data_IF_034820795203
#
_entry.id   IF_034820795203
#
_cell.length_a   1.000
_cell.length_b   1.000
_cell.length_c   1.000
_cell.angle_alpha   90.00
_cell.angle_beta   90.00
_cell.angle_gamma   90.00
#
_symmetry.space_group_name_H-M   'P 1'
#
loop_
_entity.id
_entity.type
_entity.pdbx_description
1 polymer ?
#
# COMPACT_ATOMS: atom_id res chain seq x y z
N UNK A 1 17.17 -13.81 -23.98
CA UNK A 1 17.19 -13.78 -22.66
C UNK A 1 15.65 -12.70 -22.52
N UNK A 2 15.18 -12.82 -21.63
CA UNK A 2 13.63 -11.88 -21.30
C UNK A 2 14.41 -10.55 -20.97
N UNK A 3 13.28 -9.92 -21.26
CA UNK A 3 13.90 -8.24 -20.98
C UNK A 3 13.69 -7.68 -19.61
N UNK A 4 14.71 -7.44 -19.15
CA UNK A 4 14.88 -6.82 -18.07
C UNK A 4 14.19 -5.52 -18.17
N UNK A 5 13.50 -5.41 -17.04
CA UNK A 5 12.65 -3.75 -16.63
C UNK A 5 13.29 -3.51 -14.79
N UNK A 6 13.55 -2.17 -14.78
CA UNK A 6 13.86 -1.57 -13.63
C UNK A 6 12.96 -1.23 -13.02
N UNK A 7 12.28 -1.41 -11.69
CA UNK A 7 10.54 -0.78 -10.83
C UNK A 7 10.90 0.32 -10.70
N UNK A 8 11.63 0.95 -10.51
CA UNK A 8 11.48 3.07 -9.92
C UNK A 8 10.28 3.53 -11.70
N UNK A 9 10.87 2.39 -12.66
CA UNK A 9 10.18 2.85 -13.94
C UNK A 9 8.33 2.90 -13.92
N UNK A 10 8.51 1.99 -13.10
CA UNK A 10 6.83 2.05 -13.42
C UNK A 10 6.23 2.88 -11.62
N UNK A 11 7.00 2.35 -10.50
CA UNK A 11 6.70 3.05 -9.37
C UNK A 11 7.15 4.18 -9.18
N UNK A 12 8.28 4.93 -9.07
CA UNK A 12 8.01 6.51 -9.29
C UNK A 12 7.19 7.12 -9.61
N UNK A 13 6.45 6.99 -11.03
CA UNK A 13 5.49 7.80 -11.62
C UNK A 13 4.33 7.26 -10.71
N UNK A 14 3.82 6.26 -10.55
CA UNK A 14 2.90 5.81 -10.02
C UNK A 14 3.07 6.44 -8.84
N UNK A 15 3.99 6.59 -7.33
CA UNK A 15 4.06 7.34 -6.63
C UNK A 15 3.61 8.94 -6.94
N UNK A 16 3.99 9.39 -7.91
CA UNK A 16 4.51 10.84 -8.06
C UNK A 16 2.69 11.50 -8.13
N UNK A 17 1.89 10.16 -9.33
CA UNK A 17 -0.06 11.13 -9.48
C UNK A 17 -0.03 10.52 -7.90
N UNK A 18 -0.12 9.23 -7.37
CA UNK A 18 -0.70 9.01 -6.40
C UNK A 18 -1.22 9.76 -5.44
N UNK A 19 0.15 10.56 -5.10
CA UNK A 19 0.08 11.48 -3.55
C UNK A 19 -0.14 12.91 -3.66
N UNK A 20 -0.42 13.91 -5.00
CA UNK A 20 -0.95 14.13 -4.97
C UNK A 20 -2.63 14.41 -5.46
N UNK A 21 -2.86 13.12 -6.03
CA UNK A 21 -4.10 12.70 -6.27
C UNK A 21 -4.76 12.85 -5.05
N UNK A 22 -4.55 12.28 -3.90
CA UNK A 22 -5.01 11.33 -2.85
C UNK A 22 -5.38 12.61 -1.51
N UNK A 23 -4.16 13.73 -2.25
CA UNK A 23 -3.83 14.55 -0.90
C UNK A 23 -5.46 15.65 -1.46
N UNK A 24 -5.64 16.09 -2.72
CA UNK A 24 -6.03 16.95 -3.02
C UNK A 24 -7.98 16.34 -2.88
N UNK A 25 -8.35 14.58 -3.10
CA UNK A 25 -9.64 14.56 -3.26
C UNK A 25 -9.73 14.22 -1.32
N UNK A 26 -8.81 14.26 -1.36
CA UNK A 26 -8.83 13.90 0.88
C UNK A 26 -9.20 16.27 1.04
N UNK A 27 -8.94 16.88 0.44
CA UNK A 27 -9.06 17.94 0.87
C UNK A 27 -10.14 18.21 0.40
N UNK A 28 -10.75 17.89 -0.76
CA UNK A 28 -11.93 18.29 -1.51
C UNK A 28 -13.13 17.48 -1.08
N UNK A 29 -13.03 16.43 0.16
CA UNK A 29 -13.97 15.69 1.05
C UNK A 29 -13.86 16.31 2.11
N UNK A 30 -12.97 17.44 2.42
CA UNK A 30 -12.72 17.91 3.84
C UNK A 30 -13.26 19.35 3.80
N UNK A 31 -13.57 19.79 3.22
CA UNK A 31 -13.88 21.13 2.52
C UNK A 31 -15.19 21.08 2.26
N UNK A 32 -15.67 19.71 1.95
CA UNK A 32 -17.41 19.38 1.25
C UNK A 32 -17.69 19.67 0.02
N UNK A 33 -16.33 20.16 -0.77
CA UNK A 33 -16.92 20.18 -2.03
C UNK A 33 -16.54 19.15 -3.29
N UNK A 34 -16.77 17.98 -2.24
CA UNK A 34 -17.25 16.36 -2.82
C UNK A 34 -17.90 15.42 -1.63
N UNK A 35 -19.23 14.76 -2.22
CA UNK A 35 -19.71 14.09 -1.31
C UNK A 35 -18.90 13.04 -1.43
N UNK A 36 -17.96 12.43 -0.84
CA UNK A 36 -17.55 11.15 -1.15
C UNK A 36 -17.23 10.17 0.57
N UNK A 37 -17.90 10.11 1.33
CA UNK A 37 -17.36 9.57 2.15
C UNK A 37 -16.53 8.16 2.42
N UNK A 38 -15.93 7.97 1.07
CA UNK A 38 -14.79 6.70 1.42
C UNK A 38 -13.64 7.04 1.38
N UNK A 39 -13.14 8.93 0.69
CA UNK A 39 -11.87 9.66 1.23
C UNK A 39 -11.98 10.18 2.74
N UNK A 40 -12.44 9.71 3.52
CA UNK A 40 -12.15 9.91 5.29
C UNK A 40 -10.90 9.89 5.24
N UNK A 41 -10.95 10.78 6.32
CA UNK A 41 -9.30 10.79 6.74
C UNK A 41 -8.31 9.34 6.84
N UNK A 42 -8.98 8.44 7.06
CA UNK A 42 -8.48 7.07 7.79
C UNK A 42 -8.29 6.36 5.81
N UNK A 43 -8.82 6.90 4.67
CA UNK A 43 -8.35 6.43 3.66
C UNK A 43 -7.24 7.23 3.09
N UNK A 44 -7.11 8.36 3.56
CA UNK A 44 -6.16 9.05 3.35
C UNK A 44 -4.74 8.84 3.57
N UNK A 45 -4.58 8.25 5.29
CA UNK A 45 -3.36 7.75 6.07
C UNK A 45 -3.05 6.31 5.34
N UNK A 46 -3.92 5.53 5.18
CA UNK A 46 -3.77 4.42 4.32
C UNK A 46 -3.10 4.25 3.25
N UNK A 47 -3.69 5.04 2.33
CA UNK A 47 -3.20 5.13 0.81
C UNK A 47 -1.87 5.82 0.79
N UNK A 48 -1.35 7.15 2.15
CA UNK A 48 -0.06 7.39 2.50
C UNK A 48 1.09 6.15 2.78
N UNK A 49 0.51 5.77 4.05
CA UNK A 49 1.46 4.62 4.12
C UNK A 49 1.79 3.48 3.28
N UNK A 50 0.34 2.87 3.17
CA UNK A 50 0.53 1.32 2.11
C UNK A 50 0.18 1.63 0.49
N UNK A 51 -0.18 2.96 0.03
CA UNK A 51 0.23 2.99 -1.01
C UNK A 51 1.33 3.64 -1.90
N UNK A 52 1.55 4.94 -1.51
CA UNK A 52 2.50 6.02 -1.74
C UNK A 52 4.07 5.15 -1.15
N UNK A 53 3.56 4.92 0.22
CA UNK A 53 5.70 4.48 0.62
C UNK A 53 5.41 2.98 0.04
N UNK A 54 4.82 2.03 -0.41
CA UNK A 54 5.28 0.41 -0.95
C UNK A 54 5.80 0.78 -2.23
N UNK A 55 4.95 1.94 -3.29
CA UNK A 55 5.56 2.00 -4.07
C UNK A 55 7.08 2.91 -4.32
N UNK A 56 7.41 3.84 -3.53
CA UNK A 56 8.64 4.40 -3.32
C UNK A 56 9.20 3.07 -2.78
N UNK A 57 9.03 2.49 -2.11
CA UNK A 57 10.06 1.08 -1.11
C UNK A 57 10.57 0.20 -2.11
N UNK A 58 9.58 0.09 -3.11
CA UNK A 58 9.88 -1.20 -4.30
C UNK A 58 10.40 -0.71 -5.10
N UNK A 59 10.40 0.41 -5.82
CA UNK A 59 10.80 1.22 -7.18
C UNK A 59 12.46 1.24 -6.74
N UNK A 60 12.74 1.34 -5.12
CA UNK A 60 14.32 2.23 -4.60
C UNK A 60 14.69 0.71 -4.54
N UNK A 61 14.24 -0.31 -3.81
CA UNK A 61 14.87 -1.90 -3.09
C UNK A 61 15.19 -2.63 -4.18
N UNK A 62 13.96 -3.09 -4.76
CA UNK A 62 14.13 -3.88 -5.78
C UNK A 62 15.16 -3.83 -6.75
N UNK A 63 15.46 -4.84 -7.56
CA UNK A 63 16.70 -4.73 -8.57
C UNK A 63 15.68 -4.64 -9.84
N UNK A 64 16.09 -4.78 -11.26
CA UNK A 64 16.22 -5.28 -12.32
C UNK A 64 15.29 -6.92 -12.02
N UNK A 65 14.18 -7.13 -12.46
CA UNK A 65 13.62 -8.07 -12.98
C UNK A 65 12.91 -8.59 -14.53
N UNK A 66 12.72 -9.35 -14.62
CA UNK A 66 12.22 -10.12 -15.91
C UNK A 66 10.95 -8.74 -15.84
N UNK A 67 10.93 -7.99 -17.28
CA UNK A 67 9.54 -7.14 -17.31
C UNK A 67 8.08 -7.72 -16.67
N UNK A 68 8.09 -8.79 -16.84
CA UNK A 68 6.58 -9.65 -16.63
C UNK A 68 6.29 -9.50 -14.93
N UNK A 69 7.42 -9.90 -14.44
CA UNK A 69 7.44 -9.96 -12.73
C UNK A 69 7.25 -8.69 -12.18
N UNK A 70 8.33 -7.69 -13.13
CA UNK A 70 7.83 -6.25 -12.75
C UNK A 70 5.99 -5.46 -12.62
N UNK A 71 5.50 -5.70 -14.23
CA UNK A 71 4.43 -5.62 -14.35
C UNK A 71 3.63 -6.49 -13.11
N UNK A 72 3.60 -7.26 -13.23
CA UNK A 72 3.06 -8.44 -12.19
C UNK A 72 3.17 -7.82 -10.65
N UNK A 73 3.74 -7.37 -10.52
CA UNK A 73 4.23 -6.70 -9.43
C UNK A 73 3.52 -5.38 -9.45
N UNK A 74 3.57 -4.85 -9.96
CA UNK A 74 2.93 -3.06 -10.86
C UNK A 74 1.38 -3.42 -10.32
N UNK A 75 0.74 -4.73 -10.64
CA UNK A 75 -0.63 -4.49 -11.24
C UNK A 75 -1.15 -5.29 -10.03
N UNK A 76 -0.39 -6.14 -9.35
CA UNK A 76 -1.02 -6.51 -7.91
C UNK A 76 -1.09 -4.96 -6.68
N UNK A 77 0.01 -4.48 -6.95
CA UNK A 77 -0.22 -3.02 -6.33
C UNK A 77 -1.15 -2.08 -6.54
N UNK A 78 -1.76 -2.08 -7.65
CA UNK A 78 -2.77 -0.96 -8.74
C UNK A 78 -3.86 -1.57 -7.84
N UNK A 79 -4.05 -3.41 -7.70
CA UNK A 79 -5.16 -3.99 -7.77
C UNK A 79 -6.05 -3.54 -6.09
N UNK A 80 -4.79 -3.60 -5.76
CA UNK A 80 -5.08 -3.15 -3.85
C UNK A 80 -5.42 -1.48 -3.87
N UNK A 81 -5.25 -0.51 -4.94
CA UNK A 81 -5.55 0.62 -4.58
C UNK A 81 -7.19 1.13 -4.90
N UNK A 82 -7.31 0.10 -6.26
CA UNK A 82 -8.45 0.36 -6.88
C UNK A 82 -9.59 -0.28 -6.53
N UNK A 83 -9.36 -1.19 -5.48
CA UNK A 83 -10.21 -2.42 -4.76
C UNK A 83 -10.91 -1.94 -3.69
N UNK A 84 -10.46 -0.40 -3.34
CA UNK A 84 -11.36 0.27 -2.19
C UNK A 84 -11.90 1.25 -3.35
N UNK A 85 -11.80 1.71 -4.18
CA UNK A 85 -12.93 1.95 -4.87
C UNK A 85 -14.56 1.78 -4.88
N UNK A 86 -14.37 0.12 -4.70
CA UNK A 86 -15.91 -0.42 -5.01
C UNK A 86 -17.03 0.25 -3.58
N UNK A 87 -18.09 -0.50 -3.91
CA UNK A 87 -19.43 -0.09 -3.04
C UNK A 87 -19.36 -0.97 -1.97
N UNK A 88 -20.34 -1.09 -1.04
CA UNK A 88 -20.34 -2.00 -0.49
C UNK A 88 -21.39 -3.13 -0.48
N UNK A 89 -20.43 -4.43 -0.15
CA UNK A 89 -21.39 -5.41 -0.70
C UNK A 89 -20.64 -6.40 -2.19
N UNK A 90 -19.83 -6.10 -2.33
CA UNK A 90 -19.07 -6.45 -3.64
C UNK A 90 -17.70 -7.46 -3.06
N UNK A 91 -17.41 -8.13 -4.10
CA UNK A 91 -16.22 -9.45 -3.63
C UNK A 91 -14.62 -8.15 -3.52
N UNK A 92 -14.77 -6.93 -3.71
CA UNK A 92 -13.66 -6.29 -4.07
C UNK A 92 -12.88 -6.12 -2.74
N UNK A 93 -13.77 -6.11 -1.17
CA UNK A 93 -12.60 -6.39 -0.21
C UNK A 93 -11.60 -7.46 -0.23
N UNK A 94 -12.24 -8.47 -0.51
CA UNK A 94 -11.35 -9.65 -0.22
C UNK A 94 -9.92 -9.20 -1.82
N UNK A 95 -10.31 -8.79 -2.63
CA UNK A 95 -9.29 -8.50 -3.75
C UNK A 95 -8.44 -7.20 -2.94
N UNK A 96 -9.01 -6.54 -2.28
CA UNK A 96 -7.76 -5.47 -1.22
C UNK A 96 -7.38 -6.20 -0.46
N UNK A 97 -7.93 -7.36 0.27
CA UNK A 97 -6.88 -8.17 1.29
C UNK A 97 -5.60 -8.81 0.68
N UNK A 98 -6.27 -8.91 -0.51
CA UNK A 98 -4.85 -10.57 -1.05
C UNK A 98 -4.12 -9.57 -1.81
N UNK A 99 -4.48 -8.65 -2.21
CA UNK A 99 -3.55 -7.67 -2.91
C UNK A 99 -2.30 -7.03 -2.10
N UNK A 100 -3.42 -6.27 -0.79
CA UNK A 100 -2.63 -5.64 0.23
C UNK A 100 -1.92 -7.01 1.13
N UNK A 101 -1.81 -7.80 0.94
CA UNK A 101 -1.04 -8.95 1.92
C UNK A 101 -0.02 -9.22 0.76
N UNK A 102 -0.15 -9.74 -0.45
CA UNK A 102 0.58 -10.54 -1.55
C UNK A 102 1.70 -9.25 -1.91
N UNK A 103 1.73 -8.19 -2.23
CA UNK A 103 2.35 -7.10 -2.61
C UNK A 103 3.48 -6.99 -1.43
N UNK A 104 3.51 -6.40 -0.38
CA UNK A 104 4.30 -6.46 0.35
C UNK A 104 5.39 -7.75 1.17
N UNK A 105 4.41 -8.97 0.92
CA UNK A 105 5.01 -10.02 0.92
C UNK A 105 5.81 -10.86 -0.31
N UNK A 106 5.69 -9.89 -1.63
CA UNK A 106 6.63 -10.37 -2.38
C UNK A 106 7.58 -9.52 -2.73
N UNK A 107 7.28 -8.33 -1.99
CA UNK A 107 8.66 -7.05 -2.08
C UNK A 107 9.71 -7.54 -0.63
N UNK A 108 9.09 -8.45 -0.17
CA UNK A 108 9.36 -9.34 1.60
C UNK A 108 10.70 -10.18 1.30
N UNK A 109 10.15 -11.39 0.15
CA UNK A 109 10.90 -12.48 -0.38
C UNK A 109 11.84 -12.04 -1.21
N UNK A 110 11.80 -10.72 -2.20
CA UNK A 110 12.84 -10.55 -3.47
C UNK A 110 13.99 -9.69 -2.84
N UNK A 111 13.28 -8.85 -1.31
CA UNK A 111 14.28 -8.44 -0.27
C UNK A 111 15.16 -9.29 0.60
N UNK A 112 14.81 -10.31 0.82
CA UNK A 112 15.72 -11.39 1.12
C UNK A 112 16.19 -11.94 0.79
N UNK A 113 15.68 -12.74 -0.57
CA UNK A 113 16.66 -13.02 -1.66
C UNK A 113 17.94 -12.47 -1.80
N UNK A 114 17.60 -11.35 -2.00
CA UNK A 114 19.14 -10.42 -2.60
C UNK A 114 19.89 -10.15 -1.09
N UNK A 115 19.33 -10.17 -0.15
CA UNK A 115 20.21 -9.87 0.88
C UNK A 115 20.51 -10.73 2.11
N UNK A 116 20.10 -12.00 2.23
CA UNK A 116 20.48 -12.73 2.97
C UNK A 116 21.88 -13.68 2.68
N UNK A 117 22.31 -13.01 1.76
CA UNK A 117 23.87 -13.70 1.44
C UNK A 117 24.95 -13.19 2.13
N UNK A 118 24.30 -12.09 2.42
CA UNK A 118 25.23 -11.16 3.23
C UNK A 118 24.91 -10.69 4.86
N UNK A 119 25.84 -11.56 5.54
CA UNK A 119 25.26 -11.84 7.23
C UNK A 119 25.73 -10.76 8.15
N UNK A 120 24.63 -9.57 7.23
CA UNK A 120 24.46 -8.52 8.35
C UNK A 120 23.37 -8.53 9.05
N UNK A 121 22.28 -8.39 10.06
CA UNK A 121 21.31 -8.64 10.23
C UNK A 121 20.39 -7.26 10.31
N UNK A 122 20.87 -5.88 9.94
CA UNK A 122 20.90 -5.21 9.14
C UNK A 122 20.12 -4.99 7.96
N UNK A 123 20.85 -6.16 7.03
CA UNK A 123 19.90 -6.16 5.71
C UNK A 123 18.67 -7.26 6.04
N UNK A 124 18.11 -7.98 7.16
CA UNK A 124 17.12 -8.03 7.16
C UNK A 124 16.00 -7.15 7.74
N UNK A 125 16.08 -5.72 8.55
CA UNK A 125 15.49 -5.46 8.24
C UNK A 125 14.22 -4.76 7.26
N UNK A 126 14.84 -4.91 6.01
CA UNK A 126 13.68 -4.12 5.10
C UNK A 126 12.80 -5.29 5.09
N UNK A 127 13.20 -7.11 4.62
CA UNK A 127 11.85 -7.39 4.77
C UNK A 127 11.08 -7.77 5.93
N UNK A 128 11.56 -7.85 6.94
CA UNK A 128 11.10 -7.37 8.13
C UNK A 128 9.90 -6.33 8.16
N UNK A 129 10.62 -5.04 7.54
CA UNK A 129 9.92 -4.13 8.45
C UNK A 129 8.49 -3.70 7.04
N UNK A 130 8.84 -4.76 5.76
CA UNK A 130 7.00 -4.93 4.70
C UNK A 130 6.60 -5.76 4.86
N UNK A 131 7.17 -6.88 5.66
CA UNK A 131 5.77 -7.64 6.32
C UNK A 131 4.99 -6.92 7.73
N UNK A 132 5.57 -6.21 8.93
CA UNK A 132 5.40 -5.25 9.48
C UNK A 132 4.39 -4.79 9.15
N UNK A 133 4.88 -3.71 8.16
CA UNK A 133 3.64 -2.83 6.84
C UNK A 133 2.62 -3.97 6.53
N UNK A 134 2.84 -4.68 6.00
CA UNK A 134 1.62 -5.65 5.20
C UNK A 134 0.86 -6.06 6.15
N UNK A 135 1.18 -6.55 7.35
CA UNK A 135 0.22 -6.93 8.39
C UNK A 135 0.07 -5.81 9.04
N UNK A 136 0.18 -4.42 9.05
CA UNK A 136 -0.48 -3.37 9.42
C UNK A 136 -1.64 -2.66 8.16
N UNK A 137 -1.43 -2.95 7.15
CA UNK A 137 -2.39 -2.55 6.14
C UNK A 137 -3.37 -3.35 6.08
N UNK A 138 -3.34 -4.82 6.22
CA UNK A 138 -4.07 -5.91 6.40
C UNK A 138 -5.07 -5.37 7.52
N UNK A 139 -4.64 -5.33 8.77
CA UNK A 139 -5.29 -5.01 10.09
C UNK A 139 -6.16 -3.58 10.12
N UNK A 140 -5.47 -2.70 9.66
CA UNK A 140 -5.79 -1.64 8.76
C UNK A 140 -7.31 -1.22 8.07
N UNK A 141 -7.21 -2.29 7.09
CA UNK A 141 -8.31 -2.42 6.09
C UNK A 141 -9.25 -3.14 6.40
N UNK A 142 -8.95 -4.23 7.34
CA UNK A 142 -10.22 -5.35 8.40
C UNK A 142 -10.66 -4.66 9.29
N UNK A 143 -9.81 -3.66 9.78
CA UNK A 143 -10.82 -2.79 10.49
C UNK A 143 -11.94 -1.79 9.78
N UNK A 144 -11.72 -1.30 9.13
CA UNK A 144 -12.32 -0.05 8.57
C UNK A 144 -13.80 -0.83 7.98
N UNK A 145 -13.38 -2.24 7.73
CA UNK A 145 -14.69 -2.92 6.69
C UNK A 145 -15.46 -3.73 8.02
N UNK A 146 -15.02 -3.29 9.29
CA UNK A 146 -15.60 -3.92 10.63
C UNK A 146 -15.24 -5.77 11.25
N UNK A 147 -14.44 -5.87 10.24
CA UNK A 147 -13.98 -7.35 10.62
C UNK A 147 -13.02 -7.49 11.82
N UNK A 148 -12.65 -6.07 12.12
CA UNK A 148 -11.63 -6.68 13.32
C UNK A 148 -12.28 -5.72 14.22
N UNK A 149 -12.26 -5.40 15.49
CA UNK A 149 -12.93 -4.48 16.49
C UNK A 149 -11.79 -3.62 16.82
N UNK A 150 -12.50 -1.83 16.30
CA UNK A 150 -11.62 -1.06 16.87
C UNK A 150 -12.05 -0.47 17.83
N UNK A 151 -10.61 -0.57 18.92
CA UNK A 151 -10.52 0.04 20.22
C UNK A 151 -11.18 1.62 20.15
N UNK A 152 -12.61 1.71 21.26
CA UNK A 152 -12.99 3.20 21.48
C UNK A 152 -12.46 4.09 21.34
N UNK A 153 -12.53 5.17 20.20
CA UNK A 153 -11.38 6.00 19.69
C UNK A 153 -12.13 7.15 21.10
N UNK A 154 -11.38 7.99 21.57
CA UNK A 154 -11.99 8.84 22.95
C UNK A 154 -12.07 9.93 22.18
N UNK A 155 -12.98 10.28 22.19
CA UNK A 155 -13.53 11.13 21.82
C UNK A 155 -12.82 12.90 21.94
N UNK A 156 -12.28 12.91 22.96
CA UNK A 156 -11.93 13.80 23.56
C UNK A 156 -10.54 13.91 22.66
N UNK A 157 -9.43 13.08 22.02
CA UNK A 157 -8.22 13.20 21.87
C UNK A 157 -8.54 13.69 20.21
N UNK A 158 -9.74 13.39 19.40
CA UNK A 158 -10.30 13.90 18.14
C UNK A 158 -10.65 15.45 18.21
N UNK A 159 -11.29 16.18 19.19
CA UNK A 159 -11.39 17.39 18.89
C UNK A 159 -10.52 18.49 19.21
N UNK A 160 -9.41 17.84 18.61
CA UNK A 160 -7.81 18.58 18.85
C UNK A 160 -7.53 18.82 17.37
N UNK A 161 -8.19 17.93 16.45
CA UNK A 161 -8.08 18.09 15.30
C UNK A 161 -9.29 18.38 14.37
#
# INVERSE_FOLDING_TARGET
>A
MPALLVPWRLFFPSALLLAPLNVLLWLAVRDGSIDWHAASAAWHGREMVFGYSYAVIAGYLIPALPWRQVVTLWLLWLLGRLAWIAPPGSLLPWLQLLAGAAFPATVAILGFQRFHAVKRARNLAFPVIMLVLGVAGVATYAAEVGWLPVPAQNPAALSVY
#
